data_IF_318255540496
#
_entry.id   IF_318255540496
#
_cell.length_a   1.000
_cell.length_b   1.000
_cell.length_c   1.000
_cell.angle_alpha   90.00
_cell.angle_beta   90.00
_cell.angle_gamma   90.00
#
_symmetry.space_group_name_H-M   'P 1'
#
loop_
_entity.id
_entity.type
_entity.pdbx_description
1 polymer ?
#
# COMPACT_ATOMS: atom_id res chain seq x y z
N UNK A 1 15.23 7.11 -6.85
CA UNK A 1 14.85 5.97 -5.95
C UNK A 1 14.66 6.20 -4.68
N UNK A 2 15.75 6.13 -3.67
CA UNK A 2 16.10 6.99 -1.88
C UNK A 2 14.40 7.67 -2.17
N UNK A 3 14.19 8.57 -2.66
CA UNK A 3 12.44 9.54 -2.67
C UNK A 3 11.13 8.68 -2.21
N UNK A 4 11.24 7.39 -2.72
CA UNK A 4 10.23 6.71 -2.85
C UNK A 4 10.26 5.84 -1.69
N UNK A 5 11.39 5.09 -1.37
CA UNK A 5 11.21 4.73 0.09
C UNK A 5 10.93 5.69 1.07
N UNK A 6 11.24 6.78 1.48
CA UNK A 6 10.86 7.92 2.69
C UNK A 6 9.59 7.96 2.91
N UNK A 7 8.97 8.33 1.29
CA UNK A 7 7.49 8.56 1.67
C UNK A 7 6.69 7.04 1.45
N UNK A 8 7.05 6.16 1.09
CA UNK A 8 6.46 4.55 1.64
C UNK A 8 6.36 4.47 3.20
N UNK A 9 7.40 4.93 3.71
CA UNK A 9 7.65 4.50 5.45
C UNK A 9 6.67 5.30 5.98
N UNK A 10 6.66 7.10 5.57
CA UNK A 10 5.83 7.74 5.61
C UNK A 10 4.48 7.19 5.91
N UNK A 11 4.09 6.72 4.74
CA UNK A 11 2.48 6.31 4.08
C UNK A 11 2.32 5.05 5.46
N UNK A 12 3.47 4.16 5.80
CA UNK A 12 2.85 2.72 6.74
C UNK A 12 2.77 3.72 7.90
N UNK A 13 3.88 4.70 8.16
CA UNK A 13 3.93 5.08 9.61
C UNK A 13 2.30 5.70 10.06
N UNK A 14 1.90 7.06 8.85
CA UNK A 14 1.29 8.03 9.32
C UNK A 14 -0.08 7.62 8.96
N UNK A 15 -0.50 6.68 7.89
CA UNK A 15 -1.53 6.28 7.22
C UNK A 15 -2.19 4.88 7.10
N UNK A 16 -1.16 4.53 7.63
CA UNK A 16 -1.82 2.55 8.32
C UNK A 16 -1.70 2.25 9.45
N UNK A 17 -0.14 2.69 10.13
CA UNK A 17 -0.09 1.83 11.48
C UNK A 17 -0.72 3.09 12.69
N UNK A 18 -0.80 4.81 12.16
CA UNK A 18 -1.45 5.43 13.13
C UNK A 18 -3.49 5.16 13.25
N UNK A 19 -3.69 4.18 12.03
CA UNK A 19 -5.07 3.84 11.50
C UNK A 19 -5.28 3.08 12.28
N UNK A 20 -4.84 1.73 13.13
CA UNK A 20 -5.31 0.77 13.84
C UNK A 20 -4.62 -0.81 13.07
N UNK A 21 -3.81 -0.61 11.61
CA UNK A 21 -3.55 -1.53 11.62
C UNK A 21 -2.01 -2.23 12.03
N UNK A 22 -2.58 -3.46 12.86
CA UNK A 22 -1.41 -4.14 13.99
C UNK A 22 -0.62 -5.19 13.65
N UNK A 23 -1.04 -6.14 12.56
CA UNK A 23 -0.36 -6.93 12.16
C UNK A 23 1.07 -6.52 11.40
N UNK A 24 2.10 -6.71 11.95
CA UNK A 24 3.44 -7.11 12.00
C UNK A 24 3.68 -6.99 10.28
N UNK A 25 3.13 -8.39 10.06
CA UNK A 25 3.63 -9.08 8.60
C UNK A 25 2.69 -8.25 7.75
N UNK A 26 1.60 -7.66 8.09
CA UNK A 26 0.71 -6.46 7.22
C UNK A 26 1.56 -5.46 6.82
N UNK A 27 1.82 -4.81 7.81
CA UNK A 27 3.09 -3.97 7.84
C UNK A 27 4.33 -3.85 6.97
N UNK A 28 4.94 -5.37 7.68
CA UNK A 28 5.82 -5.18 6.87
C UNK A 28 5.71 -5.37 5.33
N UNK A 29 4.51 -6.12 4.54
CA UNK A 29 4.36 -6.03 3.78
C UNK A 29 4.27 -4.75 2.71
N UNK A 30 3.58 -3.58 3.51
CA UNK A 30 3.57 -2.71 3.00
C UNK A 30 4.57 -1.71 2.91
N UNK A 31 5.50 -1.85 3.98
CA UNK A 31 6.78 -1.20 3.76
C UNK A 31 7.64 -1.74 2.12
N UNK A 32 8.05 -2.92 2.06
CA UNK A 32 8.76 -3.78 1.31
C UNK A 32 8.03 -3.76 -0.08
N UNK A 33 6.67 -3.31 -0.45
CA UNK A 33 6.24 -3.24 -1.65
C UNK A 33 6.36 -2.12 -2.55
N UNK A 34 7.00 -1.67 -3.83
CA UNK A 34 7.45 -0.39 -4.09
C UNK A 34 6.17 -0.35 -4.81
N UNK A 35 4.54 0.25 -4.51
CA UNK A 35 3.71 0.26 -4.84
C UNK A 35 3.68 1.59 -6.48
N UNK A 36 4.57 2.20 -6.59
CA UNK A 36 5.13 3.27 -7.26
C UNK A 36 5.54 2.56 -8.73
N UNK A 37 5.43 1.14 -8.67
CA UNK A 37 5.95 0.42 -9.49
C UNK A 37 4.58 -0.03 -10.57
N UNK A 38 3.57 -0.35 -9.79
CA UNK A 38 2.16 -0.58 -10.11
C UNK A 38 1.53 0.52 -10.61
N UNK A 39 1.95 1.73 -11.16
CA UNK A 39 1.46 2.63 -11.56
C UNK A 39 2.13 3.56 -12.90
N UNK A 40 1.16 4.25 -14.10
CA UNK A 40 1.90 4.79 -14.81
C UNK A 40 3.03 5.75 -14.47
N UNK A 41 4.29 6.12 -15.50
CA UNK A 41 5.01 6.44 -14.57
C UNK A 41 4.72 7.66 -14.47
N UNK A 42 3.56 8.85 -15.03
CA UNK A 42 3.27 10.19 -14.91
C UNK A 42 2.64 10.51 -13.53
N UNK A 43 2.18 9.15 -12.80
CA UNK A 43 0.76 9.04 -11.36
C UNK A 43 2.11 8.40 -10.41
N UNK A 44 3.58 8.48 -10.43
CA UNK A 44 3.86 8.00 -9.36
C UNK A 44 4.14 9.09 -8.17
N UNK A 45 4.12 10.12 -8.70
CA UNK A 45 4.07 11.47 -7.14
C UNK A 45 2.96 11.31 -6.66
N UNK A 46 1.73 10.45 -6.72
CA UNK A 46 0.42 9.84 -6.07
C UNK A 46 0.75 8.93 -5.23
N UNK A 47 2.17 8.23 -5.55
CA UNK A 47 1.73 6.48 -5.26
C UNK A 47 1.60 6.16 -3.77
N UNK A 48 1.81 7.11 -2.99
CA UNK A 48 1.78 6.90 -1.76
C UNK A 48 0.71 7.68 -0.40
N UNK A 49 0.03 8.41 -1.24
CA UNK A 49 -1.09 9.42 -0.99
C UNK A 49 -1.99 8.11 -0.65
N UNK A 50 -3.36 8.47 0.81
CA UNK A 50 -4.20 7.69 0.76
C UNK A 50 -5.22 7.84 0.15
N UNK A 51 -5.06 7.42 -1.25
CA UNK A 51 -6.21 7.98 -2.19
C UNK A 51 -5.90 6.80 -3.54
N UNK A 52 -7.14 6.62 -4.04
CA UNK A 52 -7.16 5.72 -5.46
C UNK A 52 -6.44 6.57 -6.57
N UNK A 53 -5.69 5.49 -7.29
CA UNK A 53 -4.73 6.13 -8.36
C UNK A 53 -5.44 5.59 -9.37
N UNK A 54 -5.37 6.28 -10.56
CA UNK A 54 -5.81 5.71 -12.20
C UNK A 54 -4.87 5.12 -12.52
N UNK A 55 -5.12 3.85 -12.92
CA UNK A 55 -3.99 3.32 -13.77
C UNK A 55 -4.42 2.85 -15.42
N UNK A 56 -5.74 3.37 -15.83
CA UNK A 56 -6.14 3.20 -17.26
C UNK A 56 -7.48 2.76 -17.33
N UNK A 57 -8.05 2.03 -18.45
CA UNK A 57 -9.13 1.21 -19.23
C UNK A 57 -9.99 1.12 -18.11
N UNK A 58 -10.35 2.71 -17.14
CA UNK A 58 -11.35 3.08 -16.39
C UNK A 58 -11.29 2.65 -14.62
N UNK A 59 -10.05 2.15 -14.82
CA UNK A 59 -9.74 1.52 -13.21
C UNK A 59 -8.72 1.99 -12.66
N UNK A 60 -8.61 1.59 -11.19
CA UNK A 60 -7.79 2.29 -9.96
C UNK A 60 -7.50 1.39 -9.41
N UNK A 61 -6.43 1.87 -8.40
CA UNK A 61 -5.54 0.87 -7.66
C UNK A 61 -6.45 1.98 -6.49
N UNK A 62 -6.70 0.74 -5.43
CA UNK A 62 -7.27 0.89 -4.14
C UNK A 62 -5.85 2.12 -3.26
N UNK A 63 -6.57 3.17 -2.16
CA UNK A 63 -5.62 3.17 -1.55
C UNK A 63 -5.06 2.27 -0.58
N UNK A 64 -3.68 3.13 -0.28
CA UNK A 64 -3.01 2.27 0.68
C UNK A 64 -3.53 1.44 1.89
N UNK A 65 -4.19 2.51 2.73
CA UNK A 65 -4.70 2.17 3.82
C UNK A 65 -5.85 1.06 3.76
N UNK A 66 -6.94 1.15 2.67
CA UNK A 66 -8.06 0.22 2.47
C UNK A 66 -7.21 -1.36 1.88
N UNK A 67 -5.93 -1.44 1.23
CA UNK A 67 -5.45 -2.60 1.08
C UNK A 67 -4.92 -3.12 2.43
N UNK A 68 -4.23 -2.56 3.15
CA UNK A 68 -3.62 -2.99 4.34
C UNK A 68 -4.76 -3.89 5.29
N UNK A 69 -6.10 -2.74 5.51
CA UNK A 69 -6.96 -3.29 6.31
C UNK A 69 -8.06 -4.37 5.38
N UNK A 70 -7.80 -4.44 4.07
CA UNK A 70 -8.60 -5.89 3.45
C UNK A 70 -7.50 -6.75 4.19
N UNK A 71 -6.48 -6.85 3.94
CA UNK A 71 -4.98 -8.06 4.36
C UNK A 71 -5.40 -8.19 5.14
N UNK A 72 -5.58 -7.48 6.51
CA UNK A 72 -5.54 -7.64 7.78
C UNK A 72 -6.40 -8.32 8.48
N UNK A 73 -7.93 -8.09 7.80
CA UNK A 73 -9.16 -8.49 7.79
C UNK A 73 -9.24 -10.32 7.28
N UNK A 74 -8.32 -10.70 6.37
CA UNK A 74 -8.33 -11.80 5.77
C UNK A 74 -7.55 -12.97 6.80
N UNK A 75 -6.98 -12.66 7.77
CA UNK A 75 -6.06 -13.16 8.52
C UNK A 75 -5.01 -14.00 7.76
N UNK A 76 -4.39 -13.71 6.83
CA UNK A 76 -3.85 -14.80 6.20
C UNK A 76 -2.64 -15.48 6.37
N UNK A 77 -2.58 -16.66 6.11
CA UNK A 77 -2.04 -17.60 6.97
C UNK A 77 -0.70 -18.09 5.76
N UNK A 78 0.85 -18.65 6.14
CA UNK A 78 1.20 -19.25 5.16
C UNK A 78 0.80 -20.41 4.46
N UNK A 79 0.12 -21.12 4.42
CA UNK A 79 -0.47 -22.00 4.45
C UNK A 79 -2.06 -21.67 3.19
N UNK A 80 -2.34 -20.48 3.70
CA UNK A 80 -3.60 -20.43 2.54
C UNK A 80 -3.53 -20.34 1.22
N UNK A 81 -4.39 -20.16 -0.05
CA UNK A 81 -4.67 -20.21 -0.88
C UNK A 81 -5.44 -19.27 -1.24
N UNK A 82 -4.87 -18.37 -2.01
CA UNK A 82 -5.80 -17.07 -2.16
C UNK A 82 -5.74 -17.07 -3.48
#
# INVERSE_FOLDING_TARGET
>A
MESYQAERERMVKYQIEARGIKDKRVIKAMQSVPRHLFLPKESWSYAYGDSPVRIGRGQTISQPYIVALMTELLEVQEAHRV
#
